data_IF_436492116384
#
_entry.id   IF_436492116384
#
_cell.length_a   1.000
_cell.length_b   1.000
_cell.length_c   1.000
_cell.angle_alpha   90.00
_cell.angle_beta   90.00
_cell.angle_gamma   90.00
#
_symmetry.space_group_name_H-M   'P 1'
#
loop_
_entity.id
_entity.type
_entity.pdbx_description
1 polymer ?
#
# COMPACT_ATOMS: atom_id res chain seq x y z
N UNK A 1 46.17 -10.83 -29.45
CA UNK A 1 45.20 -10.46 -30.01
C UNK A 1 44.04 -9.47 -28.99
N UNK A 2 43.49 -8.44 -29.15
CA UNK A 2 42.39 -7.99 -28.05
C UNK A 2 41.03 -9.04 -28.93
N UNK A 3 40.30 -9.49 -28.32
CA UNK A 3 39.19 -9.97 -28.17
C UNK A 3 38.21 -8.51 -27.91
N UNK A 4 37.38 -7.81 -28.94
CA UNK A 4 36.49 -6.32 -28.79
C UNK A 4 35.71 -6.56 -28.34
N UNK A 5 35.59 -5.62 -27.46
CA UNK A 5 34.25 -5.60 -26.62
C UNK A 5 33.15 -5.07 -27.28
N UNK A 6 31.85 -5.60 -27.02
CA UNK A 6 30.79 -4.86 -28.06
C UNK A 6 29.95 -3.79 -27.65
N UNK A 7 30.37 -3.14 -28.63
CA UNK A 7 29.81 -1.48 -27.79
C UNK A 7 28.21 -0.92 -27.68
N UNK A 8 27.43 -2.66 -27.96
CA UNK A 8 26.09 -2.33 -27.89
C UNK A 8 25.25 -3.55 -26.93
N UNK A 9 26.35 -3.78 -25.94
CA UNK A 9 26.63 -4.98 -24.51
C UNK A 9 25.40 -4.12 -23.56
N UNK A 10 24.35 -3.16 -23.90
CA UNK A 10 23.59 -3.03 -22.57
C UNK A 10 24.10 -3.86 -21.30
N UNK A 11 25.37 -3.06 -20.65
CA UNK A 11 25.36 -4.16 -19.66
C UNK A 11 24.82 -2.95 -18.19
N UNK A 12 23.25 -4.18 -17.67
CA UNK A 12 22.20 -4.19 -17.04
C UNK A 12 23.00 -4.76 -15.88
N UNK A 13 23.90 -3.69 -15.47
CA UNK A 13 24.59 -3.65 -14.05
C UNK A 13 23.40 -3.51 -12.66
N UNK A 14 22.04 -4.04 -13.02
CA UNK A 14 21.22 -4.56 -11.88
C UNK A 14 20.95 -5.38 -11.18
N UNK A 15 22.04 -5.63 -10.53
CA UNK A 15 22.26 -6.38 -9.10
C UNK A 15 21.73 -5.74 -8.41
N UNK A 16 20.22 -5.50 -8.38
CA UNK A 16 19.50 -4.71 -7.06
C UNK A 16 19.02 -6.04 -6.90
N UNK A 17 18.91 -6.89 -6.35
CA UNK A 17 17.86 -7.49 -6.09
C UNK A 17 16.53 -6.84 -5.17
N UNK A 18 15.65 -6.29 -5.95
CA UNK A 18 14.46 -6.12 -5.57
C UNK A 18 13.99 -6.73 -4.73
N UNK A 19 13.77 -5.84 -3.09
CA UNK A 19 12.71 -6.38 -1.96
C UNK A 19 11.45 -6.50 -2.34
N UNK A 20 11.04 -7.70 -2.08
CA UNK A 20 9.68 -7.99 -2.10
C UNK A 20 8.82 -6.83 -1.79
N UNK A 21 8.62 -5.81 -0.88
CA UNK A 21 8.27 -4.73 -0.55
C UNK A 21 8.31 -3.72 -1.52
N UNK A 22 9.56 -3.61 -2.47
CA UNK A 22 9.24 -2.79 -3.94
C UNK A 22 8.86 -3.17 -5.21
N UNK A 23 8.75 -4.83 -5.01
CA UNK A 23 7.97 -5.45 -6.30
C UNK A 23 6.47 -4.89 -5.76
N UNK A 24 6.33 -5.34 -4.65
CA UNK A 24 4.50 -4.90 -4.12
C UNK A 24 4.24 -3.91 -4.52
N UNK A 25 5.34 -2.73 -4.31
CA UNK A 25 5.05 -0.96 -4.36
C UNK A 25 4.68 -0.98 -5.99
N UNK A 26 5.53 -1.24 -6.81
CA UNK A 26 5.57 -1.42 -8.59
C UNK A 26 3.99 -2.16 -8.25
N UNK A 27 3.46 -3.40 -7.84
CA UNK A 27 2.63 -3.92 -8.46
C UNK A 27 1.01 -2.73 -8.21
N UNK A 28 1.43 -2.18 -7.12
CA UNK A 28 -0.07 -1.25 -6.23
C UNK A 28 0.05 -0.16 -7.20
N UNK A 29 1.09 0.49 -7.81
CA UNK A 29 1.05 1.56 -8.69
C UNK A 29 0.79 1.56 -9.59
N UNK A 30 1.30 0.33 -10.74
CA UNK A 30 0.70 0.09 -11.99
C UNK A 30 -0.73 -0.61 -11.67
N UNK A 31 -1.19 -1.17 -10.60
CA UNK A 31 -2.76 -1.81 -10.11
C UNK A 31 -3.67 -0.34 -10.59
N UNK A 32 -3.03 0.36 -9.85
CA UNK A 32 -3.89 1.69 -9.20
C UNK A 32 -3.79 2.55 -10.35
N UNK A 33 -2.81 2.78 -11.48
CA UNK A 33 -2.82 3.27 -12.40
C UNK A 33 -3.87 2.39 -13.75
N UNK A 34 -3.61 1.73 -13.89
CA UNK A 34 -4.76 0.66 -14.32
C UNK A 34 -6.34 0.67 -14.05
N UNK A 35 -6.64 0.93 -12.87
CA UNK A 35 -8.01 1.69 -12.33
C UNK A 35 -8.41 0.30 -12.11
N UNK A 36 -7.51 -0.63 -11.80
CA UNK A 36 -7.78 -2.48 -11.59
C UNK A 36 -8.24 -1.87 -10.14
N UNK A 37 -9.53 -3.20 -9.61
CA UNK A 37 -9.81 -3.32 -8.09
C UNK A 37 -8.74 -4.39 -7.24
N UNK A 38 -8.28 -3.80 -6.15
CA UNK A 38 -6.75 -4.14 -5.04
C UNK A 38 -7.94 -4.45 -3.72
N UNK A 39 -7.61 -5.49 -3.36
CA UNK A 39 -7.89 -6.19 -2.07
C UNK A 39 -6.81 -6.73 -1.52
N UNK A 40 -7.33 -6.29 0.04
CA UNK A 40 -5.79 -6.46 1.13
C UNK A 40 -6.81 -7.67 2.11
N UNK A 41 -6.09 -8.70 2.85
CA UNK A 41 -6.79 -9.50 3.76
C UNK A 41 -6.23 -9.57 4.89
N UNK A 42 -6.29 -9.58 6.39
CA UNK A 42 -6.11 -9.43 7.24
C UNK A 42 -6.42 -10.46 8.00
N UNK A 43 -5.12 -10.68 9.19
CA UNK A 43 -5.56 -11.49 10.31
C UNK A 43 -5.23 -13.33 10.21
N UNK A 44 -4.03 -13.70 9.51
CA UNK A 44 -3.07 -14.51 9.75
C UNK A 44 -2.05 -14.74 9.43
N UNK A 45 -1.28 -13.52 10.17
CA UNK A 45 0.15 -13.08 10.02
C UNK A 45 0.42 -13.54 11.56
N UNK A 46 1.63 -14.68 11.14
CA UNK A 46 2.42 -15.11 12.29
C UNK A 46 2.99 -14.21 13.32
N UNK A 47 2.35 -14.26 15.11
CA UNK A 47 3.15 -13.36 15.74
C UNK A 47 2.26 -12.18 16.14
N UNK A 48 1.11 -11.87 14.94
CA UNK A 48 0.36 -11.50 15.22
C UNK A 48 -1.15 -11.61 15.84
N UNK A 49 -1.56 -11.49 17.33
CA UNK A 49 -2.67 -11.81 17.90
C UNK A 49 -4.09 -10.81 17.28
N UNK A 50 -5.65 -11.38 17.84
CA UNK A 50 -6.46 -10.61 17.15
C UNK A 50 -6.39 -9.30 18.41
N UNK A 51 -5.92 -9.32 19.17
CA UNK A 51 -6.21 -8.35 20.35
C UNK A 51 -4.97 -6.85 19.84
N UNK A 52 -3.49 -7.56 18.74
CA UNK A 52 -2.95 -6.60 18.60
C UNK A 52 -3.80 -6.07 17.43
N UNK A 53 -4.39 -6.99 16.08
CA UNK A 53 -5.19 -6.27 15.46
C UNK A 53 -6.34 -5.07 15.82
N UNK A 54 -6.71 -5.70 17.00
CA UNK A 54 -8.04 -4.74 17.89
C UNK A 54 -6.84 -3.28 18.01
N UNK A 55 -5.91 -3.65 18.61
CA UNK A 55 -5.49 -2.35 19.66
C UNK A 55 -4.44 -1.39 18.16
N UNK A 56 -4.54 -1.83 17.07
CA UNK A 56 -3.99 -0.84 16.34
C UNK A 56 -5.57 -0.26 15.60
N UNK A 57 -6.73 -0.94 15.88
CA UNK A 57 -7.90 -0.50 15.09
C UNK A 57 -7.74 -1.37 13.97
N UNK A 58 -7.80 -2.51 13.92
CA UNK A 58 -8.03 -3.70 12.74
C UNK A 58 -8.85 -4.65 12.85
N UNK A 59 -9.54 -5.37 12.24
CA UNK A 59 -10.51 -6.32 12.16
C UNK A 59 -9.79 -7.39 11.90
N UNK A 60 -9.80 -8.48 12.63
CA UNK A 60 -9.16 -9.68 12.30
C UNK A 60 -10.11 -10.58 11.68
N UNK A 61 -9.27 -11.47 10.39
CA UNK A 61 -10.03 -12.35 9.57
C UNK A 61 -11.10 -11.61 8.91
N UNK A 62 -10.47 -10.30 8.60
CA UNK A 62 -11.29 -9.68 7.40
C UNK A 62 -10.70 -9.02 6.08
N UNK A 63 -11.51 -8.83 5.25
CA UNK A 63 -10.39 -7.86 3.62
C UNK A 63 -11.27 -6.79 3.86
N UNK A 64 -10.14 -5.64 3.31
CA UNK A 64 -10.21 -4.84 3.17
C UNK A 64 -9.95 -4.35 1.39
N UNK A 65 -10.71 -3.16 0.81
CA UNK A 65 -10.09 -2.52 -0.48
C UNK A 65 -9.06 -1.67 -0.85
N UNK A 66 -8.49 -1.54 -0.88
CA UNK A 66 -6.69 -0.64 -1.25
C UNK A 66 -7.74 0.48 -2.42
N UNK A 67 -7.79 1.62 -1.72
CA UNK A 67 -8.44 2.72 -2.60
C UNK A 67 -7.76 3.68 -3.26
N UNK A 68 -6.25 3.66 -2.74
CA UNK A 68 -5.66 4.67 -3.26
C UNK A 68 -4.17 4.33 -3.02
N UNK A 69 -3.34 4.70 -3.65
CA UNK A 69 -1.62 4.54 -3.52
C UNK A 69 -0.74 5.74 -4.23
N UNK A 70 -0.25 6.21 -3.35
CA UNK A 70 0.64 7.54 -3.52
C UNK A 70 2.00 7.39 -2.18
N UNK A 71 2.61 8.31 -3.38
CA UNK A 71 4.13 8.99 -2.62
C UNK A 71 4.39 9.68 -2.31
N UNK A 72 4.89 10.30 -0.82
CA UNK A 72 5.31 11.82 -0.96
C UNK A 72 7.00 11.36 -0.63
N UNK A 73 7.23 12.81 -0.25
CA UNK A 73 8.90 12.98 0.10
C UNK A 73 10.08 12.53 -1.07
N UNK A 74 9.69 12.75 -1.87
CA UNK A 74 10.12 11.96 -3.26
C UNK A 74 10.45 10.86 -3.66
N UNK A 75 9.09 9.86 -3.01
CA UNK A 75 9.25 8.42 -3.47
C UNK A 75 9.42 7.89 -2.06
N UNK A 76 9.91 8.20 -0.91
CA UNK A 76 10.45 7.93 0.24
C UNK A 76 9.15 7.83 1.23
N UNK A 77 8.34 8.13 1.17
CA UNK A 77 7.17 7.38 1.99
C UNK A 77 5.93 7.34 0.74
N UNK A 78 5.92 6.35 1.50
CA UNK A 78 4.76 5.32 0.50
C UNK A 78 3.47 5.17 1.09
N UNK A 79 2.11 5.88 0.96
CA UNK A 79 0.79 5.78 1.66
C UNK A 79 -0.22 4.70 0.94
N UNK A 80 -0.65 4.09 1.42
CA UNK A 80 -1.97 3.41 0.46
C UNK A 80 -3.50 4.06 1.71
N UNK A 81 -4.26 3.97 0.68
CA UNK A 81 -5.82 4.63 1.43
C UNK A 81 -6.17 3.07 1.58
N UNK A 82 -6.67 2.50 2.77
CA UNK A 82 -7.38 1.36 2.69
C UNK A 82 -9.04 1.44 3.30
N UNK A 83 -9.96 0.93 2.85
CA UNK A 83 -11.52 0.99 2.78
C UNK A 83 -12.00 -0.19 3.66
N UNK A 84 -12.51 0.09 4.85
CA UNK A 84 -13.13 -0.93 5.16
C UNK A 84 -14.91 -1.17 4.88
N UNK A 85 -15.12 -2.33 4.31
CA UNK A 85 -16.23 -2.30 3.67
C UNK A 85 -17.68 -2.28 4.56
N UNK A 86 -17.50 -2.56 5.84
CA UNK A 86 -18.35 -2.20 6.80
C UNK A 86 -18.55 -1.18 7.36
N UNK A 87 -17.77 -0.26 7.15
CA UNK A 87 -18.02 1.51 7.26
C UNK A 87 -17.90 1.68 8.75
N UNK A 88 -18.22 1.29 9.52
CA UNK A 88 -18.73 1.08 11.15
C UNK A 88 -17.15 0.40 11.76
N UNK A 89 -16.22 -0.02 11.37
CA UNK A 89 -15.13 -0.15 11.80
C UNK A 89 -14.59 0.61 13.23
N UNK A 90 -13.81 -0.33 13.38
CA UNK A 90 -12.06 0.05 14.35
C UNK A 90 -11.81 1.34 13.30
N UNK A 91 -10.92 2.08 14.00
CA UNK A 91 -10.27 3.05 13.16
C UNK A 91 -8.78 3.10 13.41
N UNK A 92 -8.16 3.16 12.27
CA UNK A 92 -6.97 2.97 12.43
C UNK A 92 -5.55 3.75 13.35
N UNK A 93 -4.81 3.12 14.30
CA UNK A 93 -4.31 4.38 15.62
C UNK A 93 -3.16 4.13 15.14
N UNK A 94 -2.49 3.50 13.84
CA UNK A 94 -1.13 3.88 13.67
C UNK A 94 -0.61 5.38 12.93
N UNK A 95 0.52 5.06 12.05
CA UNK A 95 1.09 6.15 11.60
C UNK A 95 0.03 6.41 10.27
N UNK A 96 0.08 7.75 10.31
CA UNK A 96 -1.45 8.25 9.25
C UNK A 96 -2.37 7.82 9.43
N UNK A 97 -3.01 7.56 10.69
CA UNK A 97 -4.03 7.44 11.06
C UNK A 97 -4.52 9.02 10.76
N UNK A 98 -6.48 8.84 11.13
CA UNK A 98 -6.87 10.56 10.89
C UNK A 98 -7.14 11.32 12.07
N UNK A 99 -6.39 11.12 13.36
CA UNK A 99 -5.79 11.67 14.09
C UNK A 99 -4.18 11.76 14.35
N UNK A 100 -3.63 11.54 13.68
CA UNK A 100 -2.31 11.64 13.87
C UNK A 100 -1.58 13.28 12.91
N UNK A 101 -1.73 13.69 13.53
CA UNK A 101 -1.16 15.19 13.02
C UNK A 101 0.15 15.11 13.34
N UNK A 102 1.16 14.75 13.98
CA UNK A 102 2.66 14.86 13.93
C UNK A 102 2.89 13.87 12.45
N UNK A 103 2.29 13.01 12.05
CA UNK A 103 2.87 12.55 10.49
C UNK A 103 2.61 12.98 9.63
N UNK A 104 1.17 13.90 9.67
CA UNK A 104 0.30 14.32 8.59
C UNK A 104 0.66 15.83 8.75
N UNK A 105 1.53 16.05 7.75
CA UNK A 105 2.26 17.96 7.48
C UNK A 105 1.49 18.16 6.15
N UNK A 106 1.43 19.48 6.50
CA UNK A 106 0.24 20.02 4.86
C UNK A 106 1.46 19.45 3.58
N UNK A 107 2.29 19.27 3.76
CA UNK A 107 3.39 19.43 2.48
C UNK A 107 2.78 17.97 1.71
N UNK A 108 2.87 16.97 2.79
CA UNK A 108 2.32 15.40 2.78
C UNK A 108 1.21 15.23 2.37
N UNK A 109 0.54 16.07 2.72
CA UNK A 109 -1.37 15.89 2.22
C UNK A 109 -1.37 16.46 1.10
N UNK A 110 -0.84 17.29 0.60
CA UNK A 110 -0.50 17.46 -0.76
C UNK A 110 -0.28 17.34 -1.81
N UNK A 111 1.00 16.25 -1.44
CA UNK A 111 2.05 15.51 -2.29
C UNK A 111 0.99 13.46 -2.79
N UNK A 112 0.71 13.24 -1.72
CA UNK A 112 -0.63 12.41 -1.55
C UNK A 112 -1.89 12.56 -1.76
N UNK A 113 -2.61 14.00 -2.09
CA UNK A 113 -3.81 14.43 -2.71
C UNK A 113 -4.64 14.05 -1.30
N UNK A 114 -4.22 13.84 -0.16
CA UNK A 114 -5.52 13.61 0.75
C UNK A 114 -5.66 14.83 1.45
N UNK A 115 -7.36 15.16 0.48
CA UNK A 115 -8.30 16.25 1.30
C UNK A 115 -8.85 15.76 1.86
N UNK A 116 -9.25 14.77 2.17
CA UNK A 116 -9.88 13.74 3.11
C UNK A 116 -9.24 12.39 3.71
N UNK A 117 -8.89 12.22 4.69
CA UNK A 117 -7.68 11.31 5.67
C UNK A 117 -9.41 10.41 6.13
N UNK A 118 -10.21 10.70 5.88
CA UNK A 118 -11.35 9.43 5.56
C UNK A 118 -11.88 9.07 7.40
N UNK A 119 -12.26 10.61 8.07
CA UNK A 119 -12.82 10.52 9.11
C UNK A 119 -14.19 10.06 9.00
N UNK A 120 -14.78 10.13 7.92
CA UNK A 120 -16.46 9.48 7.71
C UNK A 120 -16.40 8.61 6.39
N UNK A 121 -16.66 7.28 7.05
CA UNK A 121 -16.87 5.85 6.19
C UNK A 121 -15.98 4.75 5.94
N UNK A 122 -15.00 4.68 7.33
CA UNK A 122 -14.34 3.19 7.00
C UNK A 122 -13.36 3.84 6.47
N UNK A 123 -12.86 4.97 5.59
CA UNK A 123 -11.43 4.72 5.07
C UNK A 123 -10.11 5.31 6.14
N UNK A 124 -8.92 4.79 5.96
CA UNK A 124 -7.98 5.36 6.49
C UNK A 124 -6.82 5.08 5.84
N UNK A 125 -5.78 5.97 6.30
CA UNK A 125 -4.25 6.04 5.18
C UNK A 125 -3.51 5.25 6.36
N UNK A 126 -2.76 4.49 5.75
CA UNK A 126 -1.32 3.68 6.62
C UNK A 126 -0.17 3.39 5.43
N UNK A 127 0.92 3.64 6.14
CA UNK A 127 2.59 3.24 5.56
C UNK A 127 2.29 1.72 4.76
N UNK A 128 3.42 1.77 3.51
CA UNK A 128 3.27 0.41 3.20
C UNK A 128 4.05 -0.53 3.77
N UNK A 129 4.71 -0.24 4.55
CA UNK A 129 5.63 -0.81 6.01
C UNK A 129 4.42 -1.58 6.91
N UNK A 130 3.39 -0.75 7.32
CA UNK A 130 1.93 -1.57 7.91
C UNK A 130 1.50 -2.05 7.63
N UNK A 131 0.97 -1.66 6.09
CA UNK A 131 0.43 -2.58 5.04
C UNK A 131 1.17 -4.36 4.77
N UNK A 132 1.98 -4.47 4.53
CA UNK A 132 2.63 -5.67 4.74
C UNK A 132 3.20 -6.35 6.28
N UNK A 133 2.81 -5.34 7.20
CA UNK A 133 2.77 -6.09 8.81
C UNK A 133 1.89 -6.60 8.89
N UNK A 134 0.19 -6.02 8.48
CA UNK A 134 -0.67 -6.35 9.44
C UNK A 134 -1.53 -7.29 7.94
N UNK A 135 -1.10 -7.11 6.49
CA UNK A 135 -1.80 -7.77 5.41
C UNK A 135 -1.14 -9.18 5.54
N UNK A 136 -1.54 -10.19 4.92
CA UNK A 136 -0.85 -11.44 4.95
C UNK A 136 -1.42 -11.54 3.24
N UNK A 137 -2.02 -11.08 2.45
CA UNK A 137 -2.50 -11.26 1.19
C UNK A 137 -3.07 -10.09 0.38
N UNK A 138 -2.76 -9.85 -0.72
CA UNK A 138 -2.98 -8.55 -1.66
C UNK A 138 -3.53 -9.55 -2.80
N UNK A 139 -4.40 -8.94 -2.99
CA UNK A 139 -4.94 -9.74 -4.18
C UNK A 139 -5.26 -8.31 -5.37
N UNK A 140 -5.08 -8.41 -6.39
CA UNK A 140 -5.36 -7.29 -7.58
C UNK A 140 -6.26 -8.09 -8.49
N UNK A 141 -7.75 -7.62 -9.00
CA UNK A 141 -8.55 -8.29 -9.60
C UNK A 141 -8.24 -7.02 -11.06
N UNK A 142 -7.78 -7.81 -11.99
CA UNK A 142 -7.82 -7.38 -13.36
C UNK A 142 -9.18 -7.44 -13.99
N UNK A 143 -9.50 -6.08 -14.53
CA UNK A 143 -10.71 -6.09 -14.90
C UNK A 143 -11.01 -6.10 -16.58
N UNK A 144 -11.52 -6.56 -17.02
CA UNK A 144 -11.63 -6.22 -18.97
C UNK A 144 -13.15 -6.17 -19.07
N UNK A 145 -13.28 -5.26 -20.38
CA UNK A 145 -14.81 -4.79 -20.75
C UNK A 145 -15.20 -5.88 -21.56
N UNK A 146 -14.41 -6.58 -21.95
CA UNK A 146 -14.49 -8.09 -22.79
C UNK A 146 -15.23 -9.08 -22.27
N UNK A 147 -15.61 -8.63 -21.00
CA UNK A 147 -16.13 -10.21 -20.05
C UNK A 147 -17.02 -10.32 -19.61
N UNK A 148 -18.27 -8.92 -20.09
CA UNK A 148 -19.68 -8.68 -20.37
C UNK A 148 -19.91 -9.15 -21.57
#
# INVERSE_FOLDING_TARGET
EAAGEDPWAMRVQASIPFTDEELLWVRLVSAYSAKLIMCGSCGHVDGLTKEMYRGMGLSPSHCYSIVHVAAAKGGTLRLVKVRNPWGTGLKWKGAFSDDDSANWTPEVKAEVGAQDLGRDGGTFWMTLQDLTKYFNSITICPYREDWS
#
